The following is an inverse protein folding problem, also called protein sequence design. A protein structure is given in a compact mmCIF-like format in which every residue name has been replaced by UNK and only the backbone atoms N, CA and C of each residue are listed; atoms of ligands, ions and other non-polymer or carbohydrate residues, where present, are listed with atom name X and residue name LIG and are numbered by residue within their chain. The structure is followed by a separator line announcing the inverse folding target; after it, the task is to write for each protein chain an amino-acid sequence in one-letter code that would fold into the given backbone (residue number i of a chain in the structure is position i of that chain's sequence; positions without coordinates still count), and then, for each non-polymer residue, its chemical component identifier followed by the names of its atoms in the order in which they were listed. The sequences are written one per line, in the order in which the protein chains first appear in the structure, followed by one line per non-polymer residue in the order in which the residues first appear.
data_IF_810552335477
#
_entry.id   IF_810552335477
#
_cell.length_a   1.000
_cell.length_b   1.000
_cell.length_c   1.000
_cell.angle_alpha   90.00
_cell.angle_beta   90.00
_cell.angle_gamma   90.00
#
_symmetry.space_group_name_H-M   'P 1'
#
loop_
_entity.id
_entity.type
_entity.pdbx_description
1 polymer ?
#
# COMPACT_ATOMS: atom_id res chain seq x y z
N UNK A 1 17.50 55.39 -7.85
CA UNK A 1 18.14 54.53 -7.00
C UNK A 1 18.24 55.42 -5.30
N UNK A 2 17.04 55.88 -4.58
CA UNK A 2 17.56 56.20 -3.57
C UNK A 2 17.61 55.42 -2.43
N UNK A 3 18.81 55.89 -1.58
CA UNK A 3 19.11 55.19 -0.46
C UNK A 3 19.88 53.82 -0.39
N UNK A 4 19.72 53.15 -1.74
CA UNK A 4 20.29 51.75 -1.99
C UNK A 4 21.73 51.17 -1.22
N UNK A 5 22.24 52.49 -1.29
CA UNK A 5 24.03 52.35 -0.78
C UNK A 5 24.22 52.23 0.30
N UNK A 6 23.32 52.84 1.16
CA UNK A 6 23.24 53.16 2.46
C UNK A 6 22.47 51.55 3.24
N UNK A 7 21.32 50.84 2.47
CA UNK A 7 20.68 49.63 2.89
C UNK A 7 21.77 48.79 2.38
N UNK A 8 22.72 48.59 1.50
CA UNK A 8 22.86 47.63 1.17
C UNK A 8 24.41 47.40 2.17
N UNK A 9 25.25 48.73 2.40
CA UNK A 9 25.93 48.31 3.32
C UNK A 9 25.75 47.88 4.43
N UNK A 10 24.65 47.79 5.05
CA UNK A 10 24.04 47.22 6.12
C UNK A 10 24.62 47.59 7.57
N UNK A 11 25.09 49.00 8.12
CA UNK A 11 26.02 49.92 9.03
C UNK A 11 25.35 49.49 10.04
N UNK A 12 25.52 49.16 11.11
CA UNK A 12 25.52 49.75 12.76
C UNK A 12 26.41 50.35 13.29
N UNK A 13 25.91 51.34 13.77
CA UNK A 13 26.87 52.03 14.84
C UNK A 13 27.80 50.90 15.43
N UNK A 14 29.29 50.84 15.26
CA UNK A 14 30.08 50.33 16.16
C UNK A 14 29.61 51.04 17.65
N UNK A 15 29.72 52.02 17.83
CA UNK A 15 29.55 52.13 19.49
C UNK A 15 27.92 51.97 19.89
N UNK A 16 27.39 51.76 18.94
CA UNK A 16 25.57 51.54 19.39
C UNK A 16 25.77 49.79 19.64
N UNK A 17 26.14 48.88 18.58
CA UNK A 17 26.72 47.68 18.54
C UNK A 17 27.30 47.55 20.27
N UNK A 18 28.52 48.04 20.74
CA UNK A 18 29.01 47.48 22.19
C UNK A 18 28.21 47.99 23.15
N UNK A 19 27.84 48.74 22.99
CA UNK A 19 26.88 49.60 23.93
C UNK A 19 25.37 47.93 24.49
N UNK A 20 24.79 47.94 23.39
CA UNK A 20 24.03 46.29 23.49
C UNK A 20 24.15 45.15 23.27
N UNK A 21 25.37 45.00 23.44
CA UNK A 21 26.25 43.71 23.51
C UNK A 21 27.01 43.86 25.09
N UNK A 22 26.51 45.01 25.75
CA UNK A 22 26.84 44.80 27.48
C UNK A 22 25.97 45.17 27.82
N UNK A 23 24.05 44.89 27.32
CA UNK A 23 23.00 45.30 28.08
C UNK A 23 23.08 44.25 29.13
N UNK A 24 22.19 44.53 30.30
CA UNK A 24 21.87 43.56 31.58
C UNK A 24 20.84 42.58 30.82
N UNK A 25 20.08 43.27 29.66
CA UNK A 25 19.21 41.98 29.35
C UNK A 25 19.53 40.72 28.66
N UNK A 26 19.75 39.86 29.33
CA UNK A 26 20.48 38.87 28.80
C UNK A 26 20.21 38.46 27.51
N UNK A 27 19.13 38.12 26.48
CA UNK A 27 18.42 38.27 25.53
C UNK A 27 19.02 39.32 24.38
N UNK A 28 19.29 40.70 24.92
CA UNK A 28 19.66 41.50 23.63
C UNK A 28 21.33 41.59 23.86
N UNK A 29 21.96 41.48 24.83
CA UNK A 29 23.24 40.55 24.93
C UNK A 29 23.80 39.57 24.08
N UNK A 30 22.91 38.56 24.30
CA UNK A 30 23.14 37.63 23.45
C UNK A 30 22.91 37.67 21.75
N UNK A 31 22.19 38.60 21.25
CA UNK A 31 21.92 38.79 20.29
C UNK A 31 23.34 39.71 19.39
N UNK A 32 23.46 40.65 20.12
CA UNK A 32 24.29 41.66 19.59
C UNK A 32 25.94 40.89 19.84
N UNK A 33 26.33 39.46 20.63
CA UNK A 33 27.13 39.40 20.98
C UNK A 33 27.72 38.19 19.64
N UNK A 34 26.92 37.75 18.82
CA UNK A 34 26.69 36.47 18.11
C UNK A 34 26.98 37.30 16.72
N UNK A 35 26.17 38.47 16.50
CA UNK A 35 26.13 39.46 15.49
C UNK A 35 27.32 40.22 14.80
N UNK A 36 28.67 39.90 15.52
CA UNK A 36 29.61 39.74 15.38
C UNK A 36 30.86 39.46 14.45
N UNK A 37 30.60 40.03 12.85
CA UNK A 37 31.46 39.56 11.66
C UNK A 37 32.75 39.08 12.09
N UNK A 38 33.42 38.20 12.60
CA UNK A 38 34.89 38.00 12.30
C UNK A 38 35.48 38.53 11.01
N UNK A 39 35.65 40.31 10.89
CA UNK A 39 36.41 40.52 10.05
C UNK A 39 37.93 40.78 10.36
N UNK A 40 38.45 39.54 10.61
CA UNK A 40 40.09 39.68 10.46
C UNK A 40 40.52 39.37 9.46
N UNK A 41 40.67 40.49 8.78
CA UNK A 41 41.32 40.18 7.47
C UNK A 41 40.60 40.79 6.24
N UNK A 42 41.15 41.91 5.78
CA UNK A 42 41.93 42.79 4.44
C UNK A 42 40.66 42.86 3.29
N UNK A 43 39.25 41.73 3.15
CA UNK A 43 38.74 42.05 2.58
C UNK A 43 37.48 42.49 2.96
N UNK A 44 36.66 43.82 2.69
CA UNK A 44 35.50 44.49 3.07
C UNK A 44 34.37 43.54 3.84
N UNK A 45 33.43 44.14 4.73
CA UNK A 45 32.51 43.23 4.92
C UNK A 45 31.57 42.99 3.77
N UNK A 46 31.07 41.60 3.33
CA UNK A 46 29.97 41.71 2.69
C UNK A 46 28.77 42.41 2.50
N UNK A 47 28.19 42.91 2.05
CA UNK A 47 27.31 43.53 1.18
C UNK A 47 26.02 42.86 1.55
N UNK A 48 24.83 43.49 2.15
CA UNK A 48 23.51 42.27 2.16
C UNK A 48 23.19 42.09 0.87
N UNK A 49 23.54 42.35 -0.24
CA UNK A 49 23.26 42.14 -1.85
C UNK A 49 24.05 40.66 -1.78
N UNK A 50 25.29 40.69 -1.09
CA UNK A 50 26.12 39.62 -1.55
C UNK A 50 25.51 38.24 -0.17
N UNK A 51 25.47 38.88 0.88
CA UNK A 51 24.70 37.67 1.31
C UNK A 51 23.74 36.99 0.98
N UNK A 52 22.47 37.45 0.72
CA UNK A 52 21.34 37.31 0.09
C UNK A 52 21.46 36.80 -1.43
N UNK A 53 22.81 37.02 -2.03
CA UNK A 53 23.00 36.23 -3.39
C UNK A 53 23.54 35.13 -3.08
N UNK A 54 24.54 34.58 -1.72
CA UNK A 54 25.01 33.40 -2.00
C UNK A 54 24.10 32.60 -0.66
N UNK A 55 23.22 33.33 -0.22
CA UNK A 55 21.96 32.58 0.61
C UNK A 55 20.77 31.65 -0.47
N UNK A 56 20.50 32.32 -1.65
CA UNK A 56 19.95 32.06 -3.19
C UNK A 56 20.18 30.89 -3.50
N UNK A 57 22.03 31.36 -3.88
CA UNK A 57 22.81 29.98 -4.27
C UNK A 57 22.35 28.97 -3.82
N UNK A 58 22.77 28.78 -2.16
CA UNK A 58 22.61 27.41 -1.74
C UNK A 58 21.37 27.25 -1.91
N UNK A 59 20.46 27.82 -1.86
CA UNK A 59 19.08 27.42 -1.60
C UNK A 59 18.61 26.33 -3.49
N UNK A 60 19.56 27.75 -4.02
CA UNK A 60 18.93 26.67 -5.79
C UNK A 60 19.86 25.02 -5.90
N UNK A 61 20.73 25.18 -4.73
CA UNK A 61 21.69 24.59 -5.48
C UNK A 61 20.94 22.89 -4.05
N UNK A 62 20.31 23.01 -3.23
CA UNK A 62 19.67 22.42 -2.15
C UNK A 62 18.06 21.93 -3.18
N UNK A 63 17.71 23.01 -3.84
CA UNK A 63 16.57 22.69 -4.58
C UNK A 63 16.63 21.61 -5.76
N UNK A 64 17.94 21.91 -6.67
CA UNK A 64 18.60 21.16 -7.59
C UNK A 64 19.02 19.68 -7.19
N UNK A 65 19.45 19.55 -6.13
CA UNK A 65 19.50 18.15 -5.42
C UNK A 65 18.25 17.18 -4.86
N UNK A 66 17.21 17.93 -5.28
CA UNK A 66 15.70 17.50 -4.64
C UNK A 66 14.82 17.35 -5.44
N UNK A 67 13.51 16.24 -5.42
CA UNK A 67 12.40 16.09 -6.16
C UNK A 67 11.38 17.53 -5.97
N UNK A 68 11.21 18.87 -6.73
CA UNK A 68 10.65 20.04 -6.70
C UNK A 68 9.27 19.28 -6.86
N UNK A 69 8.41 19.78 -5.99
CA UNK A 69 6.45 20.12 -6.34
C UNK A 69 6.63 21.74 -6.65
N UNK A 70 6.15 21.87 -8.18
CA UNK A 70 5.90 23.34 -7.85
C UNK A 70 4.33 23.57 -8.02
N UNK A 71 4.05 24.44 -6.80
CA UNK A 71 2.47 25.29 -6.47
C UNK A 71 2.86 26.48 -7.07
N UNK A 72 1.50 26.89 -7.76
CA UNK A 72 1.14 28.59 -8.07
C UNK A 72 0.20 28.95 -7.59
N UNK A 73 0.48 29.83 -6.71
CA UNK A 73 -0.99 30.78 -5.87
C UNK A 73 -1.61 31.85 -7.47
N UNK A 74 -2.80 31.88 -7.42
CA UNK A 74 -3.45 32.98 -8.06
C UNK A 74 -4.45 33.55 -7.00
N UNK A 75 -4.41 34.87 -7.20
CA UNK A 75 -5.34 35.84 -6.52
C UNK A 75 -6.86 35.80 -7.48
N UNK A 76 -7.61 35.64 -6.53
CA UNK A 76 -8.81 35.99 -7.69
C UNK A 76 -9.86 36.86 -7.84
N UNK A 77 -9.17 37.65 -7.39
CA UNK A 77 -9.59 39.54 -7.48
C UNK A 77 -8.33 40.11 -6.70
N UNK A 78 -8.12 41.31 -7.50
CA UNK A 78 -7.31 42.27 -6.61
C UNK A 78 -7.69 42.99 -5.70
N UNK A 79 -9.38 42.81 -5.26
CA UNK A 79 -9.96 43.35 -3.98
C UNK A 79 -9.78 42.70 -2.80
N UNK A 80 -9.39 41.18 -2.85
CA UNK A 80 -9.05 40.46 -1.80
C UNK A 80 -10.58 39.94 -1.70
N UNK A 81 -11.15 40.33 -1.86
CA UNK A 81 -13.20 40.00 -1.45
C UNK A 81 -13.29 38.19 -1.74
N UNK A 82 -13.70 37.95 -1.17
CA UNK A 82 -14.22 36.03 -0.88
C UNK A 82 -15.82 36.10 -1.86
N UNK A 83 -15.43 34.68 -2.68
CA UNK A 83 -16.13 34.60 -3.32
C UNK A 83 -16.55 35.22 -4.85
N UNK A 84 -15.99 36.31 -5.28
CA UNK A 84 -15.60 37.45 -6.22
C UNK A 84 -14.30 36.10 -7.19
N UNK A 85 -14.65 36.26 -8.38
CA UNK A 85 -13.72 35.82 -8.92
C UNK A 85 -13.48 36.57 -10.32
N UNK A 86 -12.28 36.89 -10.83
CA UNK A 86 -12.34 38.11 -12.08
C UNK A 86 -11.38 37.52 -12.72
N UNK A 87 -11.99 37.25 -13.53
CA UNK A 87 -11.94 36.39 -14.96
C UNK A 87 -10.39 36.96 -15.72
N UNK A 88 -10.44 38.38 -16.03
CA UNK A 88 -9.53 39.25 -16.63
C UNK A 88 -8.34 38.87 -15.87
N UNK A 89 -8.56 39.33 -14.33
CA UNK A 89 -7.39 39.11 -13.30
C UNK A 89 -6.83 38.11 -13.70
N UNK A 90 -7.10 37.18 -13.30
CA UNK A 90 -6.63 35.97 -13.39
C UNK A 90 -5.99 35.14 -14.73
N UNK A 91 -6.78 35.40 -15.73
CA UNK A 91 -6.28 34.76 -16.91
C UNK A 91 -4.92 36.07 -16.87
N UNK A 92 -4.74 37.26 -16.78
CA UNK A 92 -3.12 38.14 -17.12
C UNK A 92 -2.38 37.22 -15.58
N UNK A 93 -2.66 36.56 -14.79
CA UNK A 93 -1.86 36.07 -13.87
C UNK A 93 -1.61 34.30 -14.92
N UNK A 94 -2.31 34.07 -15.28
CA UNK A 94 -1.70 32.64 -16.12
C UNK A 94 -0.81 32.99 -17.22
N UNK A 95 -0.71 34.09 -17.72
CA UNK A 95 -0.02 34.51 -18.84
C UNK A 95 1.54 35.20 -18.47
N UNK A 96 0.95 35.70 -17.69
CA UNK A 96 2.47 36.75 -16.85
C UNK A 96 3.70 35.53 -16.02
N UNK A 97 2.53 34.54 -16.16
CA UNK A 97 3.30 33.25 -14.83
C UNK A 97 4.08 32.22 -15.93
N UNK A 98 3.12 32.29 -17.15
CA UNK A 98 3.77 31.30 -17.86
C UNK A 98 3.27 30.07 -17.98
N UNK A 99 1.49 30.00 -16.95
CA UNK A 99 0.81 28.67 -16.42
C UNK A 99 0.72 27.83 -17.85
N UNK A 100 0.21 28.47 -18.55
CA UNK A 100 -0.86 27.92 -19.57
C UNK A 100 0.54 27.27 -20.79
N UNK A 101 1.52 28.24 -20.80
CA UNK A 101 2.43 27.28 -21.66
C UNK A 101 3.44 26.40 -21.13
N UNK A 102 3.67 26.41 -19.55
CA UNK A 102 4.08 25.14 -19.14
C UNK A 102 2.98 23.81 -18.84
N UNK A 103 1.98 24.19 -19.31
CA UNK A 103 1.34 23.21 -19.04
C UNK A 103 1.26 22.13 -20.11
N UNK A 104 1.12 23.40 -21.85
CA UNK A 104 0.79 22.98 -22.76
C UNK A 104 2.40 22.05 -23.28
N UNK A 105 3.56 22.41 -23.01
CA UNK A 105 4.94 22.07 -22.71
C UNK A 105 4.97 20.58 -21.87
N UNK A 106 4.34 20.40 -21.04
CA UNK A 106 4.48 19.20 -20.45
C UNK A 106 3.60 18.60 -20.62
N UNK A 107 2.59 18.85 -21.35
CA UNK A 107 1.33 17.82 -21.77
C UNK A 107 1.80 17.47 -23.18
N UNK A 108 3.08 17.70 -23.89
CA UNK A 108 3.39 17.61 -25.02
C UNK A 108 4.77 16.53 -25.38
N UNK A 109 5.51 16.97 -24.06
CA UNK A 109 6.59 15.97 -23.64
C UNK A 109 6.71 14.90 -22.80
N UNK A 110 5.50 14.00 -22.85
CA UNK A 110 5.57 12.74 -22.19
C UNK A 110 6.00 13.43 -20.40
N UNK A 111 5.23 13.78 -19.91
CA UNK A 111 5.58 14.42 -18.16
C UNK A 111 5.92 13.08 -17.18
N UNK A 112 5.65 11.89 -17.62
CA UNK A 112 5.81 10.82 -17.03
C UNK A 112 6.98 10.30 -17.55
N UNK A 113 8.21 10.13 -17.27
CA UNK A 113 9.75 9.58 -17.53
C UNK A 113 9.94 8.36 -15.93
N UNK A 114 10.06 7.03 -17.02
CA UNK A 114 10.19 5.75 -16.01
C UNK A 114 11.63 5.40 -16.62
N UNK A 115 12.84 5.18 -15.57
CA UNK A 115 13.71 4.20 -16.20
C UNK A 115 13.26 2.87 -16.34
N UNK A 116 13.46 1.76 -17.32
CA UNK A 116 13.20 0.66 -17.58
C UNK A 116 13.30 0.05 -16.61
N UNK A 117 14.04 -0.46 -15.84
CA UNK A 117 14.21 -1.30 -14.38
C UNK A 117 12.94 -1.13 -13.25
N UNK A 118 12.54 0.44 -13.34
CA UNK A 118 11.73 0.90 -12.55
C UNK A 118 10.34 0.65 -12.71
N UNK A 119 10.12 0.67 -14.35
CA UNK A 119 8.85 0.59 -14.80
C UNK A 119 8.84 -1.02 -14.84
N UNK A 120 9.28 -1.73 -14.88
CA UNK A 120 9.06 -3.20 -15.26
C UNK A 120 8.78 -3.65 -13.70
N UNK A 121 10.03 -3.05 -12.31
CA UNK A 121 9.68 -3.71 -11.49
C UNK A 121 8.01 -3.23 -11.13
N UNK A 122 7.63 -2.15 -11.10
CA UNK A 122 6.05 -1.72 -10.96
C UNK A 122 5.29 -2.68 -12.14
N UNK A 123 4.99 -3.11 -13.36
CA UNK A 123 4.44 -3.31 -14.53
C UNK A 123 4.56 -4.78 -14.69
N UNK A 124 5.46 -5.32 -14.52
CA UNK A 124 5.68 -6.78 -14.73
C UNK A 124 4.87 -7.55 -15.06
N UNK A 125 3.94 -7.38 -14.35
CA UNK A 125 2.91 -8.81 -13.80
C UNK A 125 1.60 -8.09 -15.02
N UNK A 126 1.55 -6.99 -15.53
CA UNK A 126 0.46 -6.77 -16.81
C UNK A 126 1.14 -7.14 -17.78
N UNK A 127 2.31 -7.82 -18.40
CA UNK A 127 2.65 -8.19 -19.18
C UNK A 127 2.64 -10.11 -19.50
N UNK A 128 2.82 -10.40 -20.72
CA UNK A 128 3.11 -11.61 -21.03
C UNK A 128 4.37 -12.78 -19.86
N UNK A 129 3.75 -13.22 -19.08
CA UNK A 129 5.02 -14.33 -19.04
C UNK A 129 5.37 -14.69 -20.15
N UNK A 130 6.96 -15.00 -20.06
CA UNK A 130 8.11 -16.02 -21.04
C UNK A 130 9.26 -15.30 -21.78
N UNK A 131 9.30 -13.62 -20.98
CA UNK A 131 9.81 -12.82 -21.76
C UNK A 131 11.71 -12.88 -21.17
N UNK A 132 12.16 -13.98 -20.54
CA UNK A 132 13.24 -13.87 -19.68
C UNK A 132 14.16 -13.26 -20.84
N UNK A 133 14.68 -13.65 -21.66
CA UNK A 133 16.10 -13.41 -22.53
C UNK A 133 15.73 -12.06 -23.41
N UNK A 134 14.83 -11.91 -22.97
CA UNK A 134 14.55 -10.12 -23.88
C UNK A 134 15.27 -8.88 -23.00
N UNK A 135 15.70 -8.16 -23.76
CA UNK A 135 16.21 -6.36 -23.13
C UNK A 135 14.94 -6.08 -22.63
N UNK A 136 15.19 -5.59 -21.54
CA UNK A 136 14.29 -4.19 -20.87
C UNK A 136 13.50 -2.98 -21.34
N UNK A 137 14.15 -3.01 -22.62
CA UNK A 137 13.46 -2.02 -23.39
C UNK A 137 12.43 -2.45 -24.28
N UNK A 138 13.00 -4.04 -24.44
CA UNK A 138 11.44 -4.47 -25.58
C UNK A 138 10.50 -5.41 -24.41
N UNK A 139 10.76 -5.56 -23.47
CA UNK A 139 10.13 -6.21 -22.24
C UNK A 139 9.25 -5.13 -22.20
N UNK A 140 9.45 -3.80 -21.77
CA UNK A 140 8.53 -2.61 -21.37
C UNK A 140 7.58 -2.23 -22.22
N UNK A 141 8.39 -2.36 -23.88
CA UNK A 141 7.78 -2.35 -24.94
C UNK A 141 6.28 -3.62 -25.00
N UNK A 142 6.42 -4.85 -24.98
CA UNK A 142 5.49 -5.64 -24.95
C UNK A 142 4.56 -5.14 -23.64
N UNK A 143 4.65 -4.92 -22.58
CA UNK A 143 3.59 -4.12 -21.60
C UNK A 143 3.00 -3.30 -21.73
N UNK A 144 3.59 -2.44 -22.97
CA UNK A 144 2.63 -1.10 -23.13
C UNK A 144 2.12 -1.73 -24.15
N UNK A 145 2.26 -2.23 -24.93
CA UNK A 145 1.52 -2.97 -26.25
C UNK A 145 0.32 -3.96 -25.53
N UNK A 146 0.44 -4.34 -24.98
CA UNK A 146 -0.46 -5.50 -24.09
C UNK A 146 -1.68 -4.16 -23.57
N UNK A 147 -1.23 -3.27 -23.31
CA UNK A 147 -1.88 -2.38 -22.10
C UNK A 147 -2.75 -1.43 -23.06
N UNK A 148 -1.60 -0.65 -23.67
CA UNK A 148 -2.23 0.47 -24.80
C UNK A 148 -2.02 0.39 -25.78
N UNK A 149 -1.98 -0.96 -26.46
CA UNK A 149 -2.02 -0.76 -27.89
C UNK A 149 -0.40 -1.06 -28.51
N UNK A 150 0.13 -1.20 -29.63
CA UNK A 150 1.53 -1.29 -30.45
C UNK A 150 1.74 -0.28 -30.63
N UNK A 151 0.96 0.46 -30.97
CA UNK A 151 0.46 2.39 -31.91
C UNK A 151 0.29 3.22 -31.36
N UNK A 152 0.02 3.32 -29.47
CA UNK A 152 -0.53 4.31 -29.25
C UNK A 152 0.09 5.75 -28.53
N UNK A 153 -0.30 7.01 -28.99
CA UNK A 153 -0.30 7.99 -29.36
C UNK A 153 0.41 8.26 -27.67
N UNK A 154 -0.04 7.56 -26.49
CA UNK A 154 0.22 7.38 -25.03
C UNK A 154 1.45 7.85 -24.50
N UNK A 155 2.39 6.67 -25.71
CA UNK A 155 3.49 6.50 -24.54
C UNK A 155 4.61 6.60 -26.00
N UNK A 156 6.05 6.68 -25.50
CA UNK A 156 7.15 6.35 -26.18
C UNK A 156 8.40 5.59 -25.99
N UNK A 157 9.10 5.06 -26.31
CA UNK A 157 10.61 4.37 -25.65
C UNK A 157 11.71 5.13 -26.24
N UNK A 158 11.95 5.58 -25.06
CA UNK A 158 13.21 6.50 -25.18
C UNK A 158 14.18 5.06 -24.97
N UNK A 159 15.34 5.69 -25.35
CA UNK A 159 16.80 5.10 -25.31
C UNK A 159 16.84 4.09 -23.63
N UNK A 160 16.86 5.03 -22.81
CA UNK A 160 17.03 4.47 -21.20
C UNK A 160 15.65 4.10 -20.57
N UNK A 161 14.30 5.02 -21.04
CA UNK A 161 13.61 5.36 -20.37
C UNK A 161 11.93 5.06 -20.97
N UNK A 162 11.22 4.54 -20.59
CA UNK A 162 9.97 4.88 -20.79
C UNK A 162 9.11 6.10 -20.89
N UNK A 163 8.56 7.14 -21.69
CA UNK A 163 7.81 8.38 -21.99
C UNK A 163 6.71 8.08 -22.00
N UNK A 164 5.88 8.72 -20.92
CA UNK A 164 4.41 8.82 -21.00
C UNK A 164 3.67 9.61 -20.61
N UNK A 165 1.81 9.81 -21.25
CA UNK A 165 1.22 10.46 -21.51
C UNK A 165 0.65 10.33 -19.88
N UNK A 166 -0.21 11.29 -19.03
CA UNK A 166 -1.13 10.91 -18.06
C UNK A 166 -1.63 10.23 -17.78
N UNK A 167 -2.64 10.16 -18.93
CA UNK A 167 -3.40 9.23 -19.47
C UNK A 167 -2.97 7.45 -19.44
N UNK A 168 -2.07 7.59 -20.15
CA UNK A 168 -0.77 6.54 -20.66
C UNK A 168 -0.81 5.91 -19.05
N UNK A 169 -0.31 6.68 -18.11
CA UNK A 169 0.54 6.11 -16.77
C UNK A 169 -1.12 5.74 -15.74
N UNK A 170 -2.22 6.87 -15.84
CA UNK A 170 -3.45 6.36 -15.45
C UNK A 170 -4.02 4.60 -15.51
N UNK A 171 -4.10 4.34 -16.95
CA UNK A 171 -4.80 3.44 -17.26
C UNK A 171 -3.58 2.04 -17.15
N UNK A 172 -2.15 2.61 -16.78
CA UNK A 172 -1.29 1.19 -16.43
C UNK A 172 -1.68 0.82 -14.40
N UNK A 173 -1.40 2.08 -13.77
CA UNK A 173 -2.14 1.74 -12.65
C UNK A 173 -3.32 1.17 -12.08
N UNK A 174 -4.42 1.52 -12.94
CA UNK A 174 -5.48 1.17 -12.81
C UNK A 174 -5.84 -0.24 -12.93
N UNK A 175 -5.10 -0.98 -14.18
CA UNK A 175 -5.28 -2.34 -14.61
C UNK A 175 -4.39 -3.38 -13.51
N UNK A 176 -2.88 -2.74 -12.85
CA UNK A 176 -2.55 -2.95 -11.89
C UNK A 176 -3.46 -3.15 -10.40
N UNK A 177 -3.98 -2.06 -10.05
CA UNK A 177 -5.20 -2.05 -9.29
C UNK A 177 -5.80 -3.10 -9.22
N UNK A 178 -6.52 -3.22 -10.35
CA UNK A 178 -7.19 -4.41 -10.97
C UNK A 178 -6.83 -5.56 -10.44
N UNK A 179 -5.49 -6.17 -11.10
CA UNK A 179 -5.46 -7.69 -10.61
C UNK A 179 -4.81 -7.41 -9.47
N UNK A 180 -3.98 -6.48 -8.52
CA UNK A 180 -3.86 -6.35 -7.03
C UNK A 180 -5.29 -6.87 -6.51
N UNK A 181 -6.48 -6.09 -6.84
CA UNK A 181 -7.76 -5.93 -6.16
C UNK A 181 -8.31 -8.02 -6.52
N UNK A 182 -8.41 -8.31 -7.27
CA UNK A 182 -8.57 -9.62 -7.55
C UNK A 182 -7.79 -10.53 -7.24
N UNK A 183 -6.66 -10.66 -7.39
CA UNK A 183 -5.45 -11.43 -5.94
C UNK A 183 -5.86 -11.25 -4.83
N UNK A 184 -6.21 -10.22 -4.26
CA UNK A 184 -6.43 -9.97 -2.40
C UNK A 184 -7.81 -10.36 -2.29
N UNK A 185 -8.81 -10.29 -3.93
CA UNK A 185 -10.19 -11.28 -3.22
C UNK A 185 -10.22 -12.77 -3.23
N UNK A 186 -9.38 -13.40 -3.94
CA UNK A 186 -8.74 -14.69 -4.16
C UNK A 186 -8.54 -15.15 -3.21
N UNK A 187 -7.67 -14.49 -2.75
CA UNK A 187 -6.77 -14.63 -1.28
C UNK A 187 -7.36 -15.12 -0.04
N UNK A 188 -8.28 -13.93 0.04
CA UNK A 188 -8.66 -13.82 1.09
C UNK A 188 -10.33 -14.58 0.92
N UNK A 189 -10.62 -14.86 0.06
CA UNK A 189 -11.87 -16.13 -0.37
C UNK A 189 -11.11 -17.41 0.35
N UNK A 190 -9.81 -17.62 -0.44
CA UNK A 190 -9.48 -18.88 0.10
C UNK A 190 -8.88 -19.28 1.15
N UNK A 191 -8.54 -18.07 2.53
CA UNK A 191 -8.24 -18.16 3.76
C UNK A 191 -9.78 -18.13 4.25
N UNK A 192 -10.57 -17.81 4.14
CA UNK A 192 -11.59 -18.11 4.64
C UNK A 192 -12.61 -18.76 4.64
N UNK A 193 -12.52 -19.70 3.52
CA UNK A 193 -12.66 -21.03 2.86
C UNK A 193 -11.54 -22.19 3.79
N UNK A 194 -10.33 -21.83 3.76
CA UNK A 194 -9.52 -22.91 4.68
C UNK A 194 -10.19 -22.85 6.03
N UNK A 195 -10.17 -21.21 6.58
CA UNK A 195 -10.46 -21.47 8.47
C UNK A 195 -12.06 -22.08 8.39
N UNK A 196 -12.70 -21.93 7.62
CA UNK A 196 -14.15 -22.58 7.61
C UNK A 196 -14.34 -24.32 7.47
N UNK A 197 -13.35 -24.54 6.61
CA UNK A 197 -13.14 -26.34 6.71
C UNK A 197 -12.55 -26.73 8.16
N UNK A 198 -11.40 -26.13 8.18
CA UNK A 198 -11.14 -26.18 9.86
C UNK A 198 -11.64 -26.22 11.05
N UNK A 199 -13.06 -25.62 10.87
CA UNK A 199 -13.72 -25.55 12.16
C UNK A 199 -14.94 -26.51 12.01
N UNK A 200 -15.22 -26.54 10.78
CA UNK A 200 -16.89 -27.25 9.88
C UNK A 200 -16.26 -28.50 9.87
N UNK A 201 -15.48 -29.14 9.20
CA UNK A 201 -15.43 -30.41 8.84
C UNK A 201 -15.30 -31.50 9.65
N UNK A 202 -14.63 -31.08 10.86
CA UNK A 202 -14.16 -32.13 11.59
C UNK A 202 -15.54 -32.22 12.73
N UNK A 203 -16.52 -31.35 13.22
CA UNK A 203 -18.06 -31.22 13.44
C UNK A 203 -18.50 -32.23 12.56
N UNK A 204 -18.99 -31.74 11.30
CA UNK A 204 -19.68 -32.75 10.55
C UNK A 204 -18.89 -34.05 9.81
N UNK A 205 -17.72 -34.29 10.61
CA UNK A 205 -17.42 -35.73 10.48
C UNK A 205 -17.66 -36.62 11.86
N UNK A 206 -17.71 -35.90 13.26
CA UNK A 206 -17.60 -36.56 14.08
C UNK A 206 -19.89 -36.66 14.32
N UNK A 207 -20.42 -36.11 13.35
CA UNK A 207 -21.97 -36.24 13.95
C UNK A 207 -21.76 -37.32 12.72
N UNK A 208 -21.78 -37.71 11.23
CA UNK A 208 -21.54 -38.50 10.56
C UNK A 208 -21.56 -40.22 11.33
N UNK A 209 -19.77 -39.74 11.47
CA UNK A 209 -19.83 -41.10 12.30
C UNK A 209 -20.16 -41.77 13.90
N UNK A 210 -20.82 -40.43 14.21
CA UNK A 210 -22.03 -41.13 15.49
C UNK A 210 -23.52 -41.45 15.21
N UNK A 211 -23.76 -40.61 13.85
CA UNK A 211 -25.19 -41.50 13.46
C UNK A 211 -24.78 -43.09 12.60
N UNK A 212 -23.46 -43.04 12.43
CA UNK A 212 -23.64 -44.55 11.47
C UNK A 212 -23.07 -45.62 12.75
N UNK A 213 -22.45 -45.27 14.27
CA UNK A 213 -22.13 -45.85 15.34
C UNK A 213 -23.91 -46.03 16.01
N UNK A 214 -24.65 -44.92 16.18
CA UNK A 214 -25.54 -45.39 16.53
C UNK A 214 -26.77 -46.24 15.71
N UNK A 215 -26.75 -46.19 14.87
CA UNK A 215 -27.33 -47.15 13.44
C UNK A 215 -27.07 -48.41 13.57
N UNK A 216 -25.74 -48.66 13.75
CA UNK A 216 -25.37 -49.83 14.10
C UNK A 216 -25.54 -50.45 15.32
N UNK A 217 -25.69 -49.94 16.38
CA UNK A 217 -25.72 -50.12 18.05
C UNK A 217 -26.85 -50.83 17.95
N UNK A 218 -28.21 -49.88 17.09
CA UNK A 218 -29.88 -50.13 17.06
C UNK A 218 -29.96 -51.48 16.37
N UNK A 219 -29.11 -51.79 15.25
CA UNK A 219 -28.69 -53.29 14.85
C UNK A 219 -28.30 -54.02 15.55
N UNK A 220 -27.52 -53.99 16.09
CA UNK A 220 -26.95 -55.38 17.00
C UNK A 220 -28.28 -55.22 18.43
N UNK A 221 -28.42 -54.17 18.65
CA UNK A 221 -29.52 -54.38 20.21
C UNK A 221 -30.81 -55.08 19.26
N UNK A 222 -31.23 -54.98 18.46
CA UNK A 222 -32.35 -55.45 17.51
C UNK A 222 -32.27 -57.12 17.53
N UNK A 223 -31.14 -57.73 17.06
CA UNK A 223 -30.63 -58.89 17.19
C UNK A 223 -30.47 -59.18 18.60
N UNK A 224 -29.87 -58.83 19.42
CA UNK A 224 -29.66 -59.49 20.74
C UNK A 224 -30.93 -59.28 21.28
N UNK A 225 -31.78 -58.47 21.23
CA UNK A 225 -33.15 -58.64 21.44
C UNK A 225 -34.24 -60.10 20.68
N UNK A 226 -33.67 -60.14 19.80
CA UNK A 226 -34.36 -61.68 18.89
C UNK A 226 -33.46 -62.67 20.04
N UNK A 227 -32.15 -62.58 19.98
CA UNK A 227 -31.39 -63.82 20.55
C UNK A 227 -32.20 -64.22 22.34
N UNK A 228 -32.83 -63.13 22.38
CA UNK A 228 -32.74 -62.97 24.29
C UNK A 228 -34.62 -63.91 24.05
N UNK A 229 -35.47 -63.39 23.10
CA UNK A 229 -37.07 -63.98 23.08
C UNK A 229 -36.68 -65.76 22.54
N UNK A 230 -35.90 -65.98 21.13
CA UNK A 230 -35.47 -67.30 21.40
C UNK A 230 -34.88 -67.71 22.40
N UNK A 231 -34.11 -67.49 23.21
CA UNK A 231 -33.34 -67.93 24.28
C UNK A 231 -35.06 -68.25 25.40
N UNK A 232 -35.52 -67.57 25.69
CA UNK A 232 -36.46 -67.30 26.52
C UNK A 232 -37.41 -68.25 26.47
N UNK A 233 -37.75 -68.42 25.17
CA UNK A 233 -38.79 -69.39 24.49
C UNK A 233 -38.15 -71.30 24.34
N UNK A 234 -37.00 -71.23 24.33
CA UNK A 234 -36.28 -72.13 23.87
C UNK A 234 -35.93 -72.73 25.41
N UNK A 235 -35.47 -71.88 26.51
CA UNK A 235 -35.18 -72.09 28.06
C UNK A 235 -35.89 -73.11 28.75
N UNK A 236 -37.75 -73.24 28.48
CA UNK A 236 -38.73 -74.06 29.38
C UNK A 236 -38.13 -75.48 28.10
N UNK A 237 -38.21 -75.31 27.39
CA UNK A 237 -37.90 -76.91 26.44
C UNK A 237 -36.92 -77.45 26.55
N UNK A 238 -35.34 -76.38 26.51
CA UNK A 238 -34.70 -77.40 27.41
C UNK A 238 -34.59 -77.68 28.74
N UNK A 239 -34.97 -77.06 29.95
CA UNK A 239 -34.94 -77.66 31.07
C UNK A 239 -36.22 -78.72 31.15
N UNK A 240 -37.49 -79.02 30.54
CA UNK A 240 -38.06 -80.15 29.93
C UNK A 240 -37.26 -80.99 29.58
N UNK A 241 -36.06 -81.19 28.38
CA UNK A 241 -35.66 -81.92 27.87
C UNK A 241 -34.46 -82.57 28.83
N UNK A 242 -33.54 -81.73 29.74
CA UNK A 242 -32.83 -81.94 30.33
C UNK A 242 -33.75 -82.94 31.91
N UNK A 243 -35.20 -82.45 32.69
CA UNK A 243 -35.48 -82.79 33.33
C UNK A 243 -36.16 -84.15 32.86
N UNK A 244 -36.24 -83.95 31.80
CA UNK A 244 -36.28 -85.95 30.42
C UNK A 244 -34.86 -86.96 31.41
N UNK A 245 -34.16 -85.93 30.57
CA UNK A 245 -32.76 -86.95 31.08
C UNK A 245 -32.47 -87.24 32.64
N UNK A 246 -32.56 -86.67 33.57
CA UNK A 246 -32.51 -86.22 34.56
C UNK A 246 -33.68 -87.79 35.34
N UNK A 247 -34.93 -87.67 35.30
CA UNK A 247 -36.19 -88.09 35.03
C UNK A 247 -36.13 -89.67 34.53
N UNK A 248 -35.13 -89.91 33.91
CA UNK A 248 -34.48 -91.42 33.51
C UNK A 248 -33.08 -92.06 34.19
N UNK A 249 -32.94 -91.29 34.60
CA UNK A 249 -31.61 -91.73 36.17
C UNK A 249 -32.47 -92.18 37.34
N UNK A 250 -33.61 -91.95 37.99
CA UNK A 250 -34.26 -92.19 38.89
C UNK A 250 -35.13 -93.02 39.16
N UNK A 251 -35.65 -93.73 37.79
CA UNK A 251 -36.50 -94.83 37.53
C UNK A 251 -35.53 -96.34 37.76
N UNK A 252 -34.00 -96.07 38.06
CA UNK A 252 -33.39 -97.45 38.18
C UNK A 252 -33.02 -97.71 39.42
N UNK A 253 -33.54 -97.36 40.04
CA UNK A 253 -33.07 -97.62 41.84
C UNK A 253 -34.36 -97.90 42.50
N UNK A 254 -35.51 -98.77 42.26
CA UNK A 254 -36.11 -100.02 42.59
C UNK A 254 -36.65 -100.95 42.24
N UNK A 255 -36.01 -102.10 42.26
CA UNK A 255 -35.96 -103.31 42.13
C UNK A 255 -36.15 -103.71 43.20
N UNK A 256 -37.93 -104.83 43.35
CA UNK A 256 -38.60 -106.16 44.22
C UNK A 256 -39.83 -106.31 43.62
#
# INVERSE_FOLDING_TARGET
VHKFLNRNRDQLDPAVVEMLGQSQLQLVGSLFQEAEPQSRGGRGRPTLASRFQQALEDLIARLGRSHVYFIQCLTPNPGKLPGLFDVGHVTEQLHQAAILEAVVTRSANFPVRVPFEAFLARFRALGSEGQEDLSDREKCGAVLSQVLGAESPLCHLGATKVLLLEKGWQRLEELRDQQRSQALVNLHRSFHTHISRQRILPRMQARVRGFQARKRYLRRRAALGQLNTILLVAQPLLRRRQRLQLGHWQGWHSSE
#
